data_IF_661670089159
#
_entry.id   IF_661670089159
#
_cell.length_a   1.000
_cell.length_b   1.000
_cell.length_c   1.000
_cell.angle_alpha   90.00
_cell.angle_beta   90.00
_cell.angle_gamma   90.00
#
_symmetry.space_group_name_H-M   'P 1'
#
loop_
_entity.id
_entity.type
_entity.pdbx_description
1 polymer ?
#
# COMPACT_ATOMS: atom_id res chain seq x y z
N UNK A 1 -14.61 -19.57 -15.55
CA UNK A 1 -13.95 -19.97 -14.52
C UNK A 1 -13.89 -18.35 -13.63
N UNK A 2 -14.58 -18.04 -12.71
CA UNK A 2 -14.90 -16.65 -11.96
C UNK A 2 -13.25 -16.52 -10.78
N UNK A 3 -12.57 -15.20 -11.79
CA UNK A 3 -11.09 -14.59 -10.86
C UNK A 3 -11.78 -14.11 -9.85
N UNK A 4 -10.89 -14.79 -8.50
CA UNK A 4 -11.01 -14.37 -7.26
C UNK A 4 -9.56 -13.40 -7.14
N UNK A 5 -9.27 -12.50 -6.41
CA UNK A 5 -8.40 -11.94 -6.27
C UNK A 5 -8.20 -11.20 -4.58
N UNK A 6 -7.31 -11.39 -4.01
CA UNK A 6 -6.72 -11.23 -2.80
C UNK A 6 -6.23 -9.44 -2.79
N UNK A 7 -6.90 -8.80 -1.86
CA UNK A 7 -6.12 -7.81 -1.47
C UNK A 7 -6.05 -7.77 0.27
N UNK A 8 -4.97 -7.31 0.15
CA UNK A 8 -4.31 -7.35 1.64
C UNK A 8 -3.89 -5.92 2.32
N UNK A 9 -4.57 -5.86 3.18
CA UNK A 9 -4.35 -4.44 4.11
C UNK A 9 -3.37 -4.54 5.28
N UNK A 10 -2.54 -5.81 5.71
CA UNK A 10 -1.94 -6.11 6.86
C UNK A 10 -0.66 -5.17 6.95
N UNK A 11 -0.19 -4.61 5.85
CA UNK A 11 1.00 -3.41 5.95
C UNK A 11 0.33 -1.68 6.40
N UNK A 12 -0.38 -1.76 6.28
CA UNK A 12 -1.46 -0.80 6.68
C UNK A 12 -2.27 -0.92 7.73
N UNK A 13 -3.15 -1.29 7.94
CA UNK A 13 -4.59 -1.55 8.51
C UNK A 13 -4.41 -2.77 9.45
N UNK A 14 -3.43 -3.14 9.50
CA UNK A 14 -2.78 -3.85 10.70
C UNK A 14 -1.92 -3.54 11.22
N UNK A 15 -1.20 -2.45 10.84
CA UNK A 15 -0.07 -1.83 11.44
C UNK A 15 -0.77 -1.06 12.32
N UNK A 16 -1.47 -0.30 12.28
CA UNK A 16 -2.62 0.42 12.86
C UNK A 16 -2.96 -0.34 14.45
N UNK A 17 -2.87 -1.38 14.09
CA UNK A 17 -3.28 -1.95 15.82
C UNK A 17 -2.36 -1.64 16.33
N UNK A 18 -2.99 -1.24 17.91
CA UNK A 18 -1.98 -0.72 18.96
C UNK A 18 -0.84 -1.64 19.77
N UNK A 19 0.06 -1.13 19.63
CA UNK A 19 1.65 -2.14 20.29
C UNK A 19 1.89 -3.09 18.83
N UNK A 20 1.85 -2.85 17.59
CA UNK A 20 2.15 -2.83 16.26
C UNK A 20 2.94 -1.72 15.95
N UNK A 21 4.20 -1.98 15.01
CA UNK A 21 4.85 -1.31 14.36
C UNK A 21 6.05 -1.89 13.92
N UNK A 22 5.93 -1.89 12.49
CA UNK A 22 6.86 -2.67 11.50
C UNK A 22 7.77 -1.65 11.22
N UNK A 23 9.10 -2.28 11.28
CA UNK A 23 10.45 -1.37 10.63
C UNK A 23 10.26 -1.76 9.13
N UNK A 24 10.27 -1.27 7.68
CA UNK A 24 11.01 -0.95 6.31
C UNK A 24 11.22 -2.38 6.32
N UNK A 25 12.19 -3.09 6.62
CA UNK A 25 12.95 -4.17 6.50
C UNK A 25 11.75 -5.57 6.88
N UNK A 26 10.94 -5.43 8.18
CA UNK A 26 9.65 -6.32 8.64
C UNK A 26 8.88 -6.08 7.41
N UNK A 27 8.48 -4.51 7.01
CA UNK A 27 7.41 -4.95 6.11
C UNK A 27 7.72 -5.71 5.02
N UNK A 28 8.85 -5.43 4.04
CA UNK A 28 9.57 -6.15 3.22
C UNK A 28 9.37 -7.38 2.94
N UNK A 29 9.82 -8.03 4.34
CA UNK A 29 9.78 -9.38 4.69
C UNK A 29 8.38 -9.89 4.53
N UNK A 30 7.60 -9.37 5.12
CA UNK A 30 5.92 -9.53 4.89
C UNK A 30 5.30 -9.75 3.79
N UNK A 31 5.68 -8.39 2.97
CA UNK A 31 5.13 -8.18 1.64
C UNK A 31 5.81 -9.44 0.75
N UNK A 32 7.36 -9.93 1.15
CA UNK A 32 7.85 -11.17 -0.03
C UNK A 32 7.05 -12.20 0.33
N UNK A 33 6.08 -12.56 1.80
CA UNK A 33 5.64 -13.72 2.21
C UNK A 33 4.01 -13.61 1.50
N UNK A 34 3.64 -12.77 1.52
CA UNK A 34 2.03 -12.55 0.99
C UNK A 34 2.41 -12.99 -0.62
N UNK A 35 3.20 -12.12 -1.26
CA UNK A 35 3.32 -12.47 -2.55
C UNK A 35 3.84 -13.87 -2.79
N UNK A 36 4.45 -14.79 -2.20
CA UNK A 36 4.39 -16.35 -2.04
C UNK A 36 2.96 -16.93 -2.32
N UNK A 37 2.16 -16.16 -1.23
CA UNK A 37 0.80 -16.70 -1.10
C UNK A 37 -0.45 -16.33 -2.29
N UNK A 38 0.21 -15.87 -3.32
CA UNK A 38 -0.42 -15.06 -4.44
C UNK A 38 -1.60 -14.33 -3.97
N UNK A 39 -1.35 -13.25 -3.46
CA UNK A 39 -1.60 -12.34 -3.01
C UNK A 39 -1.25 -11.36 -4.43
N UNK A 40 -2.81 -10.88 -4.48
CA UNK A 40 -2.56 -9.88 -6.17
C UNK A 40 -2.64 -8.74 -5.78
N UNK A 41 -3.13 -7.86 -4.72
CA UNK A 41 -2.23 -6.62 -4.13
C UNK A 41 -1.82 -6.56 -2.65
N UNK A 42 -0.96 -5.79 -3.06
CA UNK A 42 -0.86 -5.27 -1.18
C UNK A 42 -1.05 -4.24 -0.92
N UNK A 43 -1.64 -3.49 -0.34
CA UNK A 43 -1.97 -1.91 0.49
C UNK A 43 -0.73 -1.51 1.44
N UNK A 44 0.25 -0.79 1.36
CA UNK A 44 1.39 -0.33 1.89
C UNK A 44 1.03 0.97 2.52
N UNK A 45 0.77 1.55 3.59
CA UNK A 45 1.24 2.64 4.04
C UNK A 45 0.30 3.91 3.65
N UNK A 46 0.80 4.97 3.83
CA UNK A 46 0.07 6.15 3.63
C UNK A 46 1.13 7.53 2.94
N UNK A 47 1.74 7.50 1.74
CA UNK A 47 3.09 8.02 1.30
C UNK A 47 2.88 9.59 1.46
N UNK A 48 1.37 10.55 1.72
CA UNK A 48 1.57 11.25 2.00
C UNK A 48 1.71 12.29 3.15
N UNK A 49 1.50 11.05 4.30
CA UNK A 49 1.84 11.48 5.44
C UNK A 49 3.60 11.64 6.19
N UNK A 50 4.42 11.54 5.44
CA UNK A 50 5.47 11.72 5.74
C UNK A 50 6.65 11.13 4.98
N UNK A 51 7.80 11.96 4.52
CA UNK A 51 9.04 11.43 4.20
C UNK A 51 9.29 9.81 3.82
N UNK A 52 9.54 9.78 5.35
CA UNK A 52 9.83 8.24 5.97
C UNK A 52 8.25 7.14 5.28
N UNK A 53 7.05 7.46 5.40
CA UNK A 53 6.35 6.63 5.04
C UNK A 53 6.39 6.75 3.33
N UNK A 54 6.48 7.46 2.59
CA UNK A 54 7.13 7.59 1.13
C UNK A 54 8.21 6.57 0.71
N UNK A 55 9.10 6.68 1.78
CA UNK A 55 10.11 6.09 1.48
C UNK A 55 9.94 4.15 1.22
N UNK A 56 9.36 4.24 2.53
CA UNK A 56 8.80 2.66 2.84
C UNK A 56 7.60 2.06 2.09
N UNK A 57 7.46 2.89 1.52
CA UNK A 57 6.31 2.30 0.09
C UNK A 57 6.93 1.70 -1.07
N UNK A 58 8.19 2.90 -1.42
CA UNK A 58 8.74 3.11 -2.93
C UNK A 58 9.71 1.71 -2.26
N UNK A 59 10.47 1.42 -0.98
CA UNK A 59 11.14 0.32 -0.86
C UNK A 59 10.16 -0.99 -1.19
N UNK A 60 9.21 -0.95 -0.79
CA UNK A 60 8.24 -2.08 -0.97
C UNK A 60 7.60 -2.23 -2.07
N UNK A 61 7.27 -1.66 -2.89
CA UNK A 61 7.03 -1.01 -4.28
C UNK A 61 7.75 -2.30 -5.18
N UNK A 62 9.58 -1.58 -5.07
CA UNK A 62 10.59 -1.62 -6.18
C UNK A 62 10.78 -3.37 -5.48
N UNK A 63 10.33 -3.57 -4.42
CA UNK A 63 11.16 -5.26 -3.72
C UNK A 63 9.99 -6.24 -4.29
N UNK A 64 8.64 -6.08 -4.59
CA UNK A 64 7.65 -7.23 -5.00
C UNK A 64 8.07 -7.60 -6.75
N UNK A 65 7.67 -8.61 -7.37
CA UNK A 65 7.49 -8.73 -9.10
C UNK A 65 6.70 -9.35 -9.39
N UNK A 66 5.40 -9.59 -8.50
CA UNK A 66 4.52 -10.34 -8.80
C UNK A 66 3.32 -10.13 -8.56
N UNK A 67 3.31 -9.16 -7.37
CA UNK A 67 2.27 -8.87 -6.68
C UNK A 67 2.37 -7.26 -6.84
N UNK A 68 0.96 -6.64 -6.78
CA UNK A 68 1.07 -5.12 -7.30
C UNK A 68 1.20 -4.69 -5.50
N UNK A 69 1.44 -3.27 -5.80
CA UNK A 69 1.34 -2.57 -4.20
C UNK A 69 0.65 -1.52 -4.57
N UNK A 70 -0.69 -1.37 -3.65
CA UNK A 70 -1.06 0.30 -3.87
C UNK A 70 -0.57 0.95 -2.40
N UNK A 71 -1.63 2.36 -2.03
CA UNK A 71 -0.90 3.15 -1.30
C UNK A 71 -1.96 3.82 -1.08
N UNK A 72 -2.50 3.93 0.12
CA UNK A 72 -3.49 5.21 0.69
C UNK A 72 -3.45 6.44 0.26
N UNK A 73 -4.14 7.21 -0.59
CA UNK A 73 -4.12 8.38 -0.36
C UNK A 73 -5.45 8.85 -0.43
N UNK A 74 -5.69 10.35 -0.06
CA UNK A 74 -6.47 11.47 0.16
C UNK A 74 -7.38 12.06 -0.98
N UNK A 75 -8.42 12.22 -0.98
CA UNK A 75 -8.75 12.82 -2.01
C UNK A 75 -8.65 14.53 -2.47
N UNK A 76 -7.50 14.17 -2.44
CA UNK A 76 -6.62 15.45 -2.84
C UNK A 76 -5.28 15.56 -3.55
N UNK A 77 -5.01 15.96 -5.00
CA UNK A 77 -4.14 15.88 -5.85
C UNK A 77 -3.04 15.46 -5.65
N UNK A 78 -2.68 16.33 -4.50
CA UNK A 78 -1.08 16.09 -4.39
C UNK A 78 -0.87 15.09 -3.40
N UNK A 79 -2.05 14.51 -2.72
CA UNK A 79 -1.73 12.98 -2.44
C UNK A 79 -1.77 12.13 -2.69
N UNK A 80 -2.49 11.97 -4.39
CA UNK A 80 -2.54 11.33 -5.26
C UNK A 80 -1.41 11.10 -6.47
N UNK A 81 -0.56 12.46 -6.39
CA UNK A 81 0.19 12.39 -7.11
C UNK A 81 1.09 11.71 -6.12
N UNK A 82 1.80 12.17 -5.11
CA UNK A 82 2.61 11.24 -4.18
C UNK A 82 2.59 9.84 -4.06
N UNK A 83 1.31 9.63 -4.05
CA UNK A 83 0.94 7.77 -4.04
C UNK A 83 1.82 6.82 -5.09
N UNK A 84 0.97 8.08 -6.56
CA UNK A 84 1.29 7.51 -8.08
C UNK A 84 3.23 7.20 -7.97
N UNK A 85 3.54 8.61 -7.31
CA UNK A 85 4.70 8.68 -7.61
C UNK A 85 5.63 7.30 -6.38
N UNK A 86 5.16 6.77 -5.67
CA UNK A 86 5.96 5.93 -4.41
C UNK A 86 5.39 4.57 -5.14
N UNK A 87 4.60 4.37 -5.72
CA UNK A 87 4.48 2.88 -6.40
C UNK A 87 5.37 2.48 -7.74
N UNK A 88 5.64 3.91 -8.81
CA UNK A 88 5.74 3.92 -9.67
C UNK A 88 6.79 2.26 -9.80
N UNK A 89 7.57 2.18 -9.11
CA UNK A 89 8.54 1.15 -9.61
C UNK A 89 7.98 -0.05 -9.00
N UNK A 90 7.04 -0.51 -8.33
CA UNK A 90 6.47 -1.81 -8.39
C UNK A 90 5.68 -2.48 -9.93
N UNK A 91 4.97 -3.49 -9.66
CA UNK A 91 4.75 -3.93 -10.76
C UNK A 91 3.02 -3.46 -11.28
N UNK A 92 2.83 -3.00 -12.49
CA UNK A 92 1.48 -2.55 -12.33
C UNK A 92 0.77 -3.68 -12.62
N UNK A 93 -0.07 -4.03 -12.53
CA UNK A 93 -0.83 -5.24 -13.03
C UNK A 93 -2.47 -4.14 -13.71
N UNK A 94 -3.02 -5.72 -14.46
CA UNK A 94 -3.87 -4.84 -14.81
C UNK A 94 -5.25 -4.53 -13.56
N UNK A 95 -5.35 -4.90 -12.48
CA UNK A 95 -5.78 -4.52 -10.99
C UNK A 95 -5.18 -3.50 -10.52
N UNK A 96 -3.74 -2.91 -10.97
CA UNK A 96 -3.12 -1.97 -9.86
C UNK A 96 -4.62 -0.62 -9.76
N UNK A 97 -4.86 -0.50 -8.44
CA UNK A 97 -6.00 0.59 -8.02
C UNK A 97 -4.88 1.45 -6.68
N UNK A 98 -5.49 2.79 -6.90
CA UNK A 98 -5.70 3.21 -5.65
C UNK A 98 -6.64 3.57 -4.44
N UNK A 99 -5.91 3.23 -3.46
CA UNK A 99 -7.13 3.07 -2.40
C UNK A 99 -7.77 4.49 -1.63
N UNK A 100 -8.65 5.17 -2.20
CA UNK A 100 -8.99 6.58 -1.76
C UNK A 100 -9.77 6.91 -0.56
N UNK A 101 -9.19 7.33 0.31
CA UNK A 101 -9.82 7.58 1.47
C UNK A 101 -11.27 8.65 1.40
N UNK A 102 -12.23 8.80 1.76
CA UNK A 102 -13.31 9.51 1.65
C UNK A 102 -13.46 9.86 3.56
N UNK A 103 -13.47 10.95 3.77
CA UNK A 103 -13.45 11.38 5.08
C UNK A 103 -14.25 12.52 5.10
N UNK A 104 -15.94 12.15 5.37
CA UNK A 104 -17.10 12.90 5.37
C UNK A 104 -16.93 14.07 6.44
N UNK A 105 -16.27 14.70 6.96
CA UNK A 105 -16.21 15.56 8.33
C UNK A 105 -18.09 16.61 8.15
N UNK A 106 -18.92 15.50 9.17
CA UNK A 106 -19.65 16.35 9.76
C UNK A 106 -19.05 17.52 11.22
N UNK A 107 -19.12 18.87 10.36
CA UNK A 107 -18.33 19.81 11.60
C UNK A 107 -19.66 19.57 12.66
N UNK A 108 -19.39 19.06 13.65
CA UNK A 108 -20.53 19.30 14.92
C UNK A 108 -20.23 20.21 15.51
#
# INVERSE_FOLDING_TARGET
MRKIEFFDTSLRDGEQTPGVSFSISEKITIAKQLEKWGISVIEDGFPAESPDSFEAVKQIADSLNDTAVTALARCVISDIDKAVEAVKGGKISANSCFHCHFTYSHEI
#
